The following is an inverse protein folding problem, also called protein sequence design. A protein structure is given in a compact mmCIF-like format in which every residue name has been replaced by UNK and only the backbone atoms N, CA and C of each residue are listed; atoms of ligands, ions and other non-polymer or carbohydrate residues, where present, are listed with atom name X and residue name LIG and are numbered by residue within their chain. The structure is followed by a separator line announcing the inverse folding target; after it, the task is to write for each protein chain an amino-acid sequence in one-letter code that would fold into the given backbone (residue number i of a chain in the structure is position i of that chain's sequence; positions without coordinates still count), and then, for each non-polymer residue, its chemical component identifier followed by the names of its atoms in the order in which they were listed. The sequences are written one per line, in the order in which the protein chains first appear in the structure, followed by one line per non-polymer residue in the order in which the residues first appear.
data_IF_182293426685
#
_entry.id   IF_182293426685
#
_cell.length_a   1.000
_cell.length_b   1.000
_cell.length_c   1.000
_cell.angle_alpha   90.00
_cell.angle_beta   90.00
_cell.angle_gamma   90.00
#
_symmetry.space_group_name_H-M   'P 1'
#
loop_
_entity.id
_entity.type
_entity.pdbx_description
1 polymer ?
#
# COMPACT_ATOMS: atom_id res chain seq x y z
N UNK A 1 -16.28 -14.85 7.33
CA UNK A 1 -16.26 -13.62 8.09
C UNK A 1 -15.11 -13.09 6.47
N UNK A 2 -13.94 -13.21 5.78
CA UNK A 2 -13.80 -12.66 4.59
C UNK A 2 -15.01 -11.95 4.03
N UNK A 3 -15.22 -12.72 2.97
CA UNK A 3 -16.19 -12.24 1.82
C UNK A 3 -17.77 -11.12 2.47
N UNK A 4 -17.82 -11.99 3.90
CA UNK A 4 -18.80 -11.00 4.35
C UNK A 4 -18.41 -9.47 4.77
N UNK A 5 -16.87 -9.51 4.73
CA UNK A 5 -15.86 -7.64 5.13
C UNK A 5 -16.10 -7.23 3.30
N UNK A 6 -15.66 -8.00 2.53
CA UNK A 6 -15.78 -7.57 0.85
C UNK A 6 -17.41 -6.76 0.62
N UNK A 7 -18.38 -7.92 0.95
CA UNK A 7 -19.51 -7.85 0.64
C UNK A 7 -20.00 -6.32 1.59
N UNK A 8 -19.77 -5.82 2.81
CA UNK A 8 -20.27 -4.75 3.65
C UNK A 8 -19.43 -3.85 3.13
N UNK A 9 -18.35 -3.37 2.08
CA UNK A 9 -17.66 -2.67 1.79
C UNK A 9 -18.37 -2.26 0.15
N UNK A 10 -18.90 -3.21 -0.22
CA UNK A 10 -19.61 -3.22 -1.69
C UNK A 10 -18.23 -3.36 -2.76
N UNK A 11 -17.28 -4.27 -2.34
CA UNK A 11 -15.80 -4.40 -2.88
C UNK A 11 -16.39 -5.62 -3.58
N UNK A 12 -15.98 -5.57 -5.26
CA UNK A 12 -16.15 -7.56 -5.81
C UNK A 12 -14.83 -8.17 -5.52
N UNK A 13 -15.09 -9.22 -5.24
CA UNK A 13 -13.92 -10.11 -4.82
C UNK A 13 -13.55 -11.10 -6.35
N UNK A 14 -13.43 -10.53 -6.87
CA UNK A 14 -12.41 -10.63 -8.39
C UNK A 14 -10.76 -10.16 -8.35
N UNK A 15 -9.61 -11.47 -8.62
CA UNK A 15 -8.63 -11.28 -9.01
C UNK A 15 -8.67 -10.00 -9.97
N UNK A 16 -8.96 -10.47 -10.88
CA UNK A 16 -8.96 -9.44 -12.11
C UNK A 16 -8.73 -8.20 -12.08
N UNK A 17 -9.89 -7.64 -11.30
CA UNK A 17 -10.64 -6.31 -10.94
C UNK A 17 -9.73 -5.97 -9.94
N UNK A 18 -9.00 -6.58 -8.77
CA UNK A 18 -8.08 -5.93 -7.82
C UNK A 18 -8.79 -5.05 -6.84
N UNK A 19 -9.81 -5.27 -6.57
CA UNK A 19 -10.49 -4.71 -5.40
C UNK A 19 -10.44 -5.43 -4.16
N UNK A 20 -10.58 -6.10 -4.05
CA UNK A 20 -10.53 -6.79 -2.64
C UNK A 20 -10.10 -8.68 -2.85
N UNK A 21 -9.70 -9.31 -2.01
CA UNK A 21 -8.99 -10.68 -2.10
C UNK A 21 -9.38 -11.35 -0.74
N UNK A 22 -9.60 -12.62 -1.42
CA UNK A 22 -9.60 -13.88 -0.39
C UNK A 22 -8.73 -14.67 -0.27
N UNK A 23 -7.75 -14.82 0.75
CA UNK A 23 -6.61 -15.88 0.55
C UNK A 23 -6.78 -16.56 1.31
N UNK A 24 -6.05 -17.43 1.32
CA UNK A 24 -5.69 -18.92 2.37
C UNK A 24 -4.78 -18.24 3.30
N UNK A 25 -5.07 -17.90 4.24
CA UNK A 25 -3.47 -17.22 5.39
C UNK A 25 -3.73 -18.70 6.84
N UNK A 26 -2.18 -19.06 7.01
CA UNK A 26 -1.76 -19.85 7.98
C UNK A 26 -1.82 -19.70 9.16
N UNK A 27 -2.71 -19.65 9.92
CA UNK A 27 -2.44 -19.70 11.35
C UNK A 27 -1.56 -20.23 12.02
N UNK A 28 -0.58 -20.03 12.27
CA UNK A 28 0.43 -20.84 12.73
C UNK A 28 0.44 -20.96 14.76
N UNK A 29 -0.53 -20.26 15.20
CA UNK A 29 -0.99 -20.32 16.60
C UNK A 29 -1.69 -21.33 17.16
N UNK A 30 -2.73 -21.55 15.59
CA UNK A 30 -3.84 -22.03 15.65
C UNK A 30 -3.99 -23.24 14.64
N UNK A 31 -2.74 -23.37 14.09
CA UNK A 31 -2.74 -24.76 13.11
C UNK A 31 -3.63 -25.14 12.20
N UNK A 32 -4.45 -23.71 11.63
CA UNK A 32 -5.71 -24.20 11.00
C UNK A 32 -5.26 -22.45 9.84
N UNK A 33 -6.14 -23.02 8.52
CA UNK A 33 -6.11 -22.42 7.64
C UNK A 33 -6.97 -21.64 7.02
N UNK A 34 -7.40 -20.26 7.62
CA UNK A 34 -8.49 -19.14 7.64
C UNK A 34 -8.57 -18.44 6.31
N UNK A 35 -9.40 -17.99 5.78
CA UNK A 35 -9.62 -16.81 4.93
C UNK A 35 -9.56 -15.60 5.04
N UNK A 36 -8.47 -14.69 4.23
CA UNK A 36 -8.09 -13.70 4.89
C UNK A 36 -8.53 -12.54 4.28
N UNK A 37 -9.40 -11.89 4.67
CA UNK A 37 -9.42 -10.59 3.42
C UNK A 37 -8.53 -9.58 3.46
N UNK A 38 -8.32 -9.40 1.77
CA UNK A 38 -6.88 -8.15 1.72
C UNK A 38 -7.27 -7.06 0.42
N UNK A 39 -7.63 -6.01 1.42
CA UNK A 39 -7.95 -4.97 0.32
C UNK A 39 -6.94 -4.50 -0.88
N UNK A 40 -7.41 -4.31 -1.85
CA UNK A 40 -6.81 -4.59 -3.16
C UNK A 40 -5.92 -3.12 -3.01
N UNK A 41 -5.50 -2.37 -4.43
CA UNK A 41 -4.95 -1.14 -4.37
C UNK A 41 -6.66 -0.27 -4.97
N UNK A 42 -7.37 -1.29 -6.05
CA UNK A 42 -8.16 -0.40 -6.52
C UNK A 42 -9.08 -0.55 -5.73
N UNK A 43 -9.42 -0.80 -4.49
CA UNK A 43 -10.20 -1.18 -3.89
C UNK A 43 -9.72 -0.24 -2.60
N UNK A 44 -8.89 0.48 -2.50
CA UNK A 44 -8.32 1.71 -1.30
C UNK A 44 -8.41 3.02 -2.08
N UNK A 45 -8.34 3.02 -3.24
CA UNK A 45 -9.26 4.05 -3.96
C UNK A 45 -10.36 4.38 -4.27
N UNK A 46 -11.07 3.34 -4.48
CA UNK A 46 -12.21 3.25 -4.31
C UNK A 46 -13.34 3.43 -3.57
N UNK A 47 -13.16 2.98 -2.04
CA UNK A 47 -13.25 3.46 -0.92
C UNK A 47 -13.18 5.19 -0.61
N UNK A 48 -11.88 5.38 -0.98
CA UNK A 48 -11.47 7.31 -0.88
C UNK A 48 -12.60 7.70 -1.90
N UNK A 49 -12.55 7.62 -3.10
CA UNK A 49 -13.89 7.91 -3.69
C UNK A 49 -14.98 8.47 -2.92
N UNK A 50 -15.29 7.08 -3.06
CA UNK A 50 -16.86 7.27 -2.15
C UNK A 50 -16.98 7.77 -0.72
N UNK A 51 -15.48 7.85 -0.40
CA UNK A 51 -15.58 9.06 1.32
C UNK A 51 -16.01 10.58 1.09
N UNK A 52 -16.08 10.60 -0.68
CA UNK A 52 -16.19 12.61 -1.01
C UNK A 52 -15.40 13.64 -0.53
N UNK A 53 -14.18 12.98 -0.04
CA UNK A 53 -13.47 13.66 1.05
C UNK A 53 -12.03 14.33 0.47
N UNK A 54 -11.97 13.62 -0.70
CA UNK A 54 -10.67 14.08 -1.64
C UNK A 54 -10.75 14.45 -2.87
N UNK A 55 -10.04 15.47 -3.07
CA UNK A 55 -9.76 16.37 -4.20
C UNK A 55 -8.82 15.80 -5.08
N UNK A 56 -8.18 15.35 -4.74
CA UNK A 56 -6.98 14.80 -5.46
C UNK A 56 -7.08 12.74 -5.16
N UNK A 57 -7.64 11.59 -6.10
CA UNK A 57 -7.52 10.50 -5.77
C UNK A 57 -6.02 9.88 -5.02
N UNK A 58 -5.84 9.36 -3.55
CA UNK A 58 -4.55 8.67 -3.08
C UNK A 58 -4.01 8.12 -4.36
N UNK A 59 -2.67 8.53 -4.57
CA UNK A 59 -1.72 7.88 -5.51
C UNK A 59 -0.24 7.37 -4.56
N UNK A 60 0.37 7.13 -5.75
CA UNK A 60 1.91 6.57 -4.84
C UNK A 60 3.19 6.21 -6.76
N UNK A 61 3.86 6.63 -6.80
CA UNK A 61 5.36 6.48 -7.09
C UNK A 61 6.45 5.83 -6.40
N UNK A 62 6.91 5.66 -7.56
CA UNK A 62 8.62 5.06 -7.09
C UNK A 62 9.22 6.42 -7.30
N UNK A 63 10.31 7.11 -6.45
CA UNK A 63 11.29 7.50 -6.53
C UNK A 63 12.47 7.51 -6.50
N UNK A 64 13.15 7.57 -7.68
CA UNK A 64 14.51 7.63 -8.39
C UNK A 64 15.86 8.45 -7.73
N UNK A 65 16.61 7.71 -7.64
CA UNK A 65 18.11 8.62 -7.42
C UNK A 65 18.38 9.78 -8.10
N UNK A 66 18.38 10.96 -7.38
CA UNK A 66 18.29 12.53 -7.65
C UNK A 66 17.16 13.24 -7.85
N UNK A 67 15.92 12.16 -7.85
CA UNK A 67 14.30 13.23 -7.76
C UNK A 67 14.20 13.58 -5.95
N UNK A 68 14.56 13.21 -4.77
CA UNK A 68 14.35 13.50 -3.63
C UNK A 68 15.28 14.45 -3.15
N UNK A 69 14.79 15.44 -3.42
CA UNK A 69 15.78 17.00 -3.02
C UNK A 69 16.20 17.01 -1.20
N UNK A 70 14.68 16.75 -0.67
CA UNK A 70 15.04 16.82 1.08
C UNK A 70 14.07 16.27 1.21
N UNK A 71 14.28 15.69 2.72
CA UNK A 71 13.48 15.26 3.47
C UNK A 71 13.23 15.64 5.29
N UNK A 72 12.35 16.27 5.56
CA UNK A 72 12.94 16.84 6.81
C UNK A 72 11.71 15.86 7.95
N UNK A 73 12.64 15.32 9.02
CA UNK A 73 12.22 14.10 9.73
C UNK A 73 11.40 14.48 10.87
N UNK A 74 11.40 15.79 11.16
CA UNK A 74 10.47 16.11 11.90
C UNK A 74 9.35 16.60 11.90
N UNK A 75 8.58 17.30 10.40
CA UNK A 75 7.58 17.67 9.99
C UNK A 75 7.03 16.49 9.30
N UNK A 76 7.60 15.62 8.53
CA UNK A 76 7.99 14.36 7.72
C UNK A 76 7.83 15.43 5.96
N UNK A 77 8.09 16.60 5.58
CA UNK A 77 7.75 17.54 4.50
C UNK A 77 9.05 16.59 3.70
N UNK A 78 8.51 16.48 2.48
CA UNK A 78 9.68 16.11 1.28
C UNK A 78 9.44 16.70 0.24
N UNK A 79 10.57 16.78 -0.50
CA UNK A 79 10.68 17.59 -1.81
C UNK A 79 11.15 17.11 -2.95
N UNK A 80 10.14 16.96 -4.26
CA UNK A 80 10.97 16.19 -4.90
C UNK A 80 11.15 16.82 -6.58
N UNK A 81 12.22 16.83 -6.87
CA UNK A 81 12.12 16.89 -8.57
C UNK A 81 11.94 15.57 -9.59
N UNK A 82 10.97 15.43 -9.93
CA UNK A 82 10.95 14.27 -10.88
C UNK A 82 11.29 14.49 -12.08
N UNK A 83 11.84 13.45 -12.85
CA UNK A 83 12.97 13.47 -14.03
C UNK A 83 11.51 13.12 -14.85
N UNK A 84 11.14 14.57 -15.67
CA UNK A 84 10.45 14.35 -16.69
C UNK A 84 10.38 13.54 -18.25
N UNK A 85 12.07 12.99 -18.53
CA UNK A 85 12.30 12.18 -18.98
C UNK A 85 12.19 10.62 -19.05
N UNK A 86 11.58 10.13 -19.60
CA UNK A 86 10.96 8.64 -19.06
C UNK A 86 12.11 7.43 -19.13
N UNK A 87 12.72 7.78 -20.33
CA UNK A 87 14.33 6.92 -20.56
C UNK A 87 15.01 7.47 -19.68
N UNK A 88 15.38 8.64 -19.65
CA UNK A 88 16.22 9.16 -18.17
C UNK A 88 16.15 8.39 -17.41
N UNK A 89 14.86 8.69 -16.95
CA UNK A 89 14.37 8.38 -15.39
C UNK A 89 14.14 6.71 -15.15
N UNK A 90 14.25 5.76 -16.28
CA UNK A 90 14.19 4.48 -15.80
C UNK A 90 15.50 3.47 -15.84
N UNK A 91 16.58 4.48 -16.49
CA UNK A 91 17.93 4.25 -15.90
C UNK A 91 18.65 4.48 -15.00
N UNK A 92 17.58 5.28 -13.60
CA UNK A 92 18.13 5.24 -12.14
C UNK A 92 17.66 4.49 -11.48
N UNK A 93 18.43 3.96 -10.35
CA UNK A 93 17.73 3.26 -9.65
C UNK A 93 17.08 3.84 -8.62
N UNK A 94 15.70 3.21 -7.96
CA UNK A 94 15.03 2.97 -7.38
C UNK A 94 15.53 3.18 -5.94
N UNK A 95 15.32 4.53 -5.77
CA UNK A 95 15.65 5.11 -3.88
C UNK A 95 14.58 4.93 -2.85
N UNK A 96 13.29 4.92 -3.41
CA UNK A 96 12.28 4.85 -2.41
C UNK A 96 10.56 4.68 -3.21
N UNK A 97 9.73 5.00 -2.06
CA UNK A 97 8.46 5.38 -2.68
C UNK A 97 7.16 6.21 -1.79
N UNK A 98 6.63 7.18 -2.71
CA UNK A 98 6.03 7.93 -1.69
C UNK A 98 4.54 7.94 -2.55
N UNK A 99 3.69 8.59 -1.72
CA UNK A 99 1.91 8.85 -2.22
C UNK A 99 1.82 10.19 -1.50
N UNK A 100 0.74 10.60 -1.99
CA UNK A 100 0.58 11.80 -2.05
C UNK A 100 -1.17 11.96 -2.20
N UNK A 101 -2.03 12.62 -1.59
CA UNK A 101 -3.45 12.98 -1.50
C UNK A 101 -3.44 14.40 -1.34
N UNK A 102 -4.73 14.80 -2.03
CA UNK A 102 -5.37 16.40 -1.36
C UNK A 102 -6.84 16.16 -0.92
N UNK A 103 -7.40 16.81 0.06
CA UNK A 103 -8.53 17.08 0.62
C UNK A 103 -9.42 18.12 -0.02
N UNK A 104 -10.72 17.88 0.18
CA UNK A 104 -11.56 19.09 -0.46
C UNK A 104 -11.13 20.19 0.14
N UNK A 105 -11.10 20.29 1.54
CA UNK A 105 -10.61 21.58 2.60
C UNK A 105 -9.46 22.10 2.09
N UNK A 106 -8.28 21.36 1.25
CA UNK A 106 -7.32 21.88 1.20
C UNK A 106 -6.53 21.30 1.49
N UNK A 107 -6.39 20.35 3.13
CA UNK A 107 -5.57 19.74 3.40
C UNK A 107 -4.90 18.58 2.66
N UNK A 108 -3.20 18.65 2.29
CA UNK A 108 -2.90 17.09 1.48
C UNK A 108 -1.29 16.74 2.02
N UNK A 109 -1.02 15.56 1.88
CA UNK A 109 -0.26 14.68 2.46
C UNK A 109 0.62 13.83 1.27
N UNK A 110 2.28 13.88 2.07
CA UNK A 110 2.82 12.97 1.34
C UNK A 110 3.69 12.65 2.35
N UNK A 111 3.73 11.25 1.67
CA UNK A 111 4.41 10.12 2.62
C UNK A 111 5.60 9.50 1.76
N UNK A 112 6.87 9.19 2.21
CA UNK A 112 7.70 8.70 1.25
C UNK A 112 8.37 7.72 2.43
N UNK A 113 8.26 6.48 2.02
CA UNK A 113 9.69 5.44 2.51
C UNK A 113 10.34 5.28 1.59
N UNK A 114 11.83 5.40 2.05
CA UNK A 114 12.62 4.53 1.65
C UNK A 114 12.73 3.28 1.13
N UNK A 115 13.34 2.61 -0.03
CA UNK A 115 13.50 1.39 -0.31
C UNK A 115 14.12 0.44 0.79
N UNK A 116 15.15 0.96 1.57
CA UNK A 116 15.73 0.12 3.09
C UNK A 116 14.26 -0.34 3.57
N UNK A 117 13.65 1.22 4.23
CA UNK A 117 12.55 1.17 5.16
C UNK A 117 11.74 0.66 4.28
N UNK A 118 11.22 0.56 3.02
CA UNK A 118 10.02 -0.53 2.81
C UNK A 118 10.55 -1.87 2.70
N UNK A 119 11.87 -2.29 2.18
CA UNK A 119 12.29 -3.88 2.40
C UNK A 119 12.22 -4.68 4.00
N UNK A 120 12.31 -3.49 4.82
CA UNK A 120 12.07 -3.78 6.31
C UNK A 120 10.76 -3.93 6.82
N UNK A 121 9.51 -3.07 6.26
CA UNK A 121 8.08 -3.16 6.20
C UNK A 121 7.95 -5.05 5.47
N UNK A 122 8.17 -5.03 4.12
CA UNK A 122 7.78 -6.50 3.51
C UNK A 122 8.44 -7.68 4.45
N UNK A 123 9.99 -7.28 4.93
CA UNK A 123 10.23 -8.55 5.92
C UNK A 123 9.65 -8.84 7.53
N UNK A 124 8.82 -7.51 7.77
CA UNK A 124 8.25 -7.70 8.90
C UNK A 124 6.83 -8.10 8.97
N UNK A 125 5.96 -8.03 7.98
CA UNK A 125 5.13 -7.76 7.60
C UNK A 125 4.42 -8.97 6.73
N UNK A 126 5.61 -9.62 5.60
CA UNK A 126 5.32 -10.58 5.13
C UNK A 126 5.75 -11.81 5.36
N UNK A 127 4.60 -13.13 5.61
CA UNK A 127 5.17 -13.93 6.07
C UNK A 127 5.62 -15.14 4.76
N UNK A 128 5.67 -14.88 3.44
CA UNK A 128 5.74 -15.48 2.24
C UNK A 128 7.29 -14.95 1.95
N UNK A 129 7.12 -13.12 2.09
CA UNK A 129 8.68 -13.16 1.82
C UNK A 129 10.15 -12.91 2.58
N UNK A 130 9.53 -13.57 4.02
CA UNK A 130 10.55 -13.76 5.42
C UNK A 130 10.59 -14.87 5.37
N UNK A 131 10.11 -16.17 4.56
CA UNK A 131 10.25 -17.59 4.49
C UNK A 131 11.69 -17.74 4.15
N UNK A 132 11.97 -18.94 5.03
CA UNK A 132 12.97 -19.81 5.28
C UNK A 132 13.21 -20.47 3.75
N UNK A 133 11.82 -21.20 3.30
CA UNK A 133 12.02 -21.82 1.81
C UNK A 133 11.69 -20.93 0.86
N UNK A 134 12.71 -20.95 0.01
CA UNK A 134 13.28 -20.57 -1.01
C UNK A 134 12.18 -20.10 -2.31
N UNK A 135 11.46 -21.55 -2.64
CA UNK A 135 10.28 -21.67 -3.31
C UNK A 135 8.99 -20.87 -3.05
N UNK A 136 8.74 -20.27 -1.46
CA UNK A 136 7.81 -19.66 -0.83
C UNK A 136 8.42 -17.90 -1.05
N UNK A 137 9.28 -18.02 -1.01
CA UNK A 137 10.16 -16.62 -1.07
C UNK A 137 10.07 -16.25 -2.56
N UNK A 138 10.43 -16.93 -3.54
CA UNK A 138 10.45 -16.36 -4.86
C UNK A 138 8.98 -16.37 -5.19
N UNK A 139 7.71 -17.03 -4.76
CA UNK A 139 6.46 -17.29 -5.53
C UNK A 139 6.04 -15.61 -4.74
N UNK A 140 6.40 -15.33 -3.73
CA UNK A 140 5.93 -14.08 -3.13
C UNK A 140 5.88 -12.79 -4.11
N UNK A 141 4.69 -12.02 -4.04
CA UNK A 141 4.50 -10.92 -4.31
C UNK A 141 5.36 -9.65 -4.39
N UNK A 142 6.14 -10.02 -2.80
CA UNK A 142 6.94 -8.71 -2.83
C UNK A 142 8.41 -9.26 -3.17
N UNK A 143 8.74 -9.93 -3.69
CA UNK A 143 9.14 -10.78 -4.72
C UNK A 143 9.70 -10.68 -6.24
N UNK A 144 8.30 -11.22 -6.60
CA UNK A 144 8.03 -10.93 -8.04
C UNK A 144 7.60 -9.36 -8.87
N UNK A 145 6.24 -8.89 -6.97
CA UNK A 145 6.37 -7.33 -7.72
C UNK A 145 6.67 -6.12 -6.96
N UNK A 146 7.53 -6.05 -6.61
CA UNK A 146 8.40 -5.33 -5.27
C UNK A 146 7.67 -3.90 -5.24
N UNK A 147 7.80 -2.80 -6.69
CA UNK A 147 6.96 -1.65 -6.75
C UNK A 147 5.98 -1.24 -6.50
N UNK A 148 5.12 -2.42 -7.22
CA UNK A 148 3.69 -2.39 -6.86
C UNK A 148 3.04 -2.65 -5.52
N UNK A 149 3.64 -3.75 -4.93
CA UNK A 149 3.77 -4.10 -3.30
C UNK A 149 4.03 -2.68 -2.53
N UNK A 150 4.97 -1.94 -3.18
CA UNK A 150 5.76 -0.54 -2.03
C UNK A 150 4.60 0.48 -2.10
N UNK A 151 3.87 0.88 -3.50
CA UNK A 151 3.33 1.93 -4.03
C UNK A 151 1.59 1.53 -3.16
N UNK A 152 1.58 0.18 -3.49
CA UNK A 152 0.12 0.27 -2.46
C UNK A 152 0.33 0.11 -1.58
N UNK A 153 1.63 -0.23 -0.75
CA UNK A 153 1.82 -0.16 0.92
C UNK A 153 1.96 1.51 1.46
N UNK A 154 2.38 2.30 0.64
CA UNK A 154 2.93 3.53 1.10
C UNK A 154 1.20 4.75 1.03
N UNK A 155 0.39 4.20 -0.03
CA UNK A 155 -0.71 4.77 0.02
C UNK A 155 -1.82 4.01 1.13
N UNK A 156 -1.52 2.88 1.22
CA UNK A 156 -2.24 2.42 2.78
C UNK A 156 -1.81 3.55 3.84
N UNK A 157 -0.21 3.22 3.97
CA UNK A 157 0.27 4.23 5.43
C UNK A 157 -0.35 5.19 5.78
N UNK A 158 -0.26 5.93 4.41
CA UNK A 158 -0.36 7.69 4.56
C UNK A 158 -1.73 7.45 4.93
N UNK A 159 -2.90 7.11 4.24
CA UNK A 159 -4.26 7.28 4.27
C UNK A 159 -4.32 6.27 5.80
N UNK A 160 -4.10 5.35 6.43
CA UNK A 160 -4.20 5.19 7.82
C UNK A 160 -3.72 6.28 9.03
N UNK A 161 -2.72 6.78 8.35
CA UNK A 161 -1.79 8.21 9.68
C UNK A 161 -2.98 9.31 9.45
N UNK A 162 -2.97 9.92 8.20
CA UNK A 162 -3.01 11.03 7.81
C UNK A 162 -4.08 11.86 6.89
N UNK A 163 -5.46 11.07 6.99
CA UNK A 163 -6.33 11.18 6.12
C UNK A 163 -7.34 10.72 7.38
N UNK A 164 -8.40 12.08 7.14
CA UNK A 164 -9.73 12.07 7.75
C UNK A 164 -10.64 10.79 7.19
N UNK A 165 -10.56 9.65 7.68
CA UNK A 165 -10.92 7.83 7.53
C UNK A 165 -12.79 7.86 7.42
N UNK A 166 -13.63 7.64 6.61
CA UNK A 166 -14.91 7.21 7.07
C UNK A 166 -14.84 5.93 8.18
N UNK A 167 -16.18 5.39 8.90
CA UNK A 167 -16.15 4.31 9.29
C UNK A 167 -15.78 3.00 8.41
N UNK A 168 -16.28 2.96 7.14
CA UNK A 168 -16.14 1.85 6.22
C UNK A 168 -14.41 1.70 5.96
N UNK A 169 -13.77 2.76 5.68
CA UNK A 169 -12.67 3.25 5.16
C UNK A 169 -11.74 2.10 6.66
N UNK A 170 -11.29 2.93 7.74
CA UNK A 170 -11.11 2.77 8.93
C UNK A 170 -11.30 1.07 9.43
N UNK A 171 -12.54 0.80 8.70
CA UNK A 171 -12.70 -1.12 9.04
C UNK A 171 -12.60 -1.79 7.99
N UNK A 172 -12.06 -1.47 6.97
CA UNK A 172 -11.39 -2.04 5.38
C UNK A 172 -9.82 -1.94 5.95
N UNK A 173 -9.60 -1.16 6.29
CA UNK A 173 -7.68 -1.00 6.49
C UNK A 173 -7.36 -1.57 7.95
N UNK A 174 -8.20 -1.62 8.79
CA UNK A 174 -8.05 -2.87 10.13
C UNK A 174 -7.97 -4.09 9.45
N UNK A 175 -8.94 -4.60 8.48
CA UNK A 175 -9.51 -6.10 8.38
C UNK A 175 -8.33 -6.49 7.64
N UNK A 176 -7.58 -5.64 6.82
CA UNK A 176 -6.29 -6.00 5.86
C UNK A 176 -5.07 -6.06 6.55
N UNK A 177 -5.49 -5.23 7.84
CA UNK A 177 -3.82 -5.28 8.92
C UNK A 177 -4.16 -6.30 10.08
N UNK A 178 -5.64 -6.94 10.17
CA UNK A 178 -6.22 -7.83 11.44
C UNK A 178 -5.24 -9.07 11.62
N UNK A 179 -4.32 -9.62 10.55
CA UNK A 179 -3.67 -10.86 10.77
C UNK A 179 -2.01 -10.35 10.65
N UNK A 180 -1.87 -9.83 11.14
CA UNK A 180 0.00 -9.46 11.40
C UNK A 180 0.64 -10.03 13.26
#
# INVERSE_FOLDING_TARGET
FAAMKATALNLPIDNSLGFAYVLPYKDNKKGITVAQFQLGYKGVKQLALRSGSFATIPNATDVRDGELISRNRLTGECKFNFIEDAEEREKKPVIGFVSYFKLLNGAESTFYMSKAEMEKHALRYSQTYRSANPKVKAASKWTTDFNDMACKTVVKLNLSKNAPLSVEMQDALKADQSIM
#
